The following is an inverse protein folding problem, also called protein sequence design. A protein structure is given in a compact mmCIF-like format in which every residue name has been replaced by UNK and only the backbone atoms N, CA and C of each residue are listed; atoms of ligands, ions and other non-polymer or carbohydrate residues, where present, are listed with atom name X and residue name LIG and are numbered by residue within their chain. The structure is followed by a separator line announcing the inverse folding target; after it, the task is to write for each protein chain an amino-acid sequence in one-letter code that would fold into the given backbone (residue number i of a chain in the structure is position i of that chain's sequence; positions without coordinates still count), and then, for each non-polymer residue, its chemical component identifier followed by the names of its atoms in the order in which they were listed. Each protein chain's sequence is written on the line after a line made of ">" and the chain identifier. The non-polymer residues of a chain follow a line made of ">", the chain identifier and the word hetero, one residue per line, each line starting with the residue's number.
data_IF_618808837258
#
_entry.id   IF_618808837258
#
_cell.length_a   1.000
_cell.length_b   1.000
_cell.length_c   1.000
_cell.angle_alpha   90.00
_cell.angle_beta   90.00
_cell.angle_gamma   90.00
#
_symmetry.space_group_name_H-M   'P 1'
#
loop_
_entity.id
_entity.type
_entity.pdbx_description
1 polymer ?
#
# COMPACT_ATOMS: atom_id res chain seq x y z
N UNK A 1 8.24 -22.07 -7.29
CA UNK A 1 7.28 -21.19 -7.23
C UNK A 1 8.03 -19.64 -6.82
N UNK A 2 7.72 -19.05 -7.29
CA UNK A 2 8.27 -17.34 -6.85
C UNK A 2 8.09 -17.26 -5.40
N UNK A 3 9.34 -16.89 -4.71
CA UNK A 3 8.68 -16.03 -3.62
C UNK A 3 8.37 -14.51 -3.22
N UNK A 4 7.12 -14.36 -3.27
CA UNK A 4 6.39 -13.24 -2.94
C UNK A 4 6.40 -12.59 -1.46
N UNK A 5 6.83 -11.49 -1.28
CA UNK A 5 6.35 -10.64 0.15
C UNK A 5 5.44 -9.89 -0.46
N UNK A 6 3.53 -9.30 0.64
CA UNK A 6 3.25 -8.32 0.26
C UNK A 6 3.37 -7.63 1.51
N UNK A 7 3.40 -6.58 1.79
CA UNK A 7 4.36 -5.77 2.48
C UNK A 7 2.96 -4.55 3.02
N UNK A 8 2.03 -4.04 3.73
CA UNK A 8 0.99 -3.37 3.60
C UNK A 8 1.14 -2.08 4.75
N UNK A 9 1.46 -0.85 4.32
CA UNK A 9 2.23 0.13 5.65
C UNK A 9 1.22 1.13 5.41
N UNK A 10 1.08 1.53 6.68
CA UNK A 10 0.09 2.46 7.37
C UNK A 10 -1.69 2.00 7.13
N UNK A 11 -2.58 3.04 7.58
CA UNK A 11 -3.33 2.92 7.28
C UNK A 11 -4.23 2.60 6.42
N UNK A 12 -4.19 2.96 5.49
CA UNK A 12 -4.87 2.32 3.87
C UNK A 12 -4.45 0.86 3.47
N UNK A 13 -2.84 1.24 3.65
CA UNK A 13 -1.93 -0.13 3.56
C UNK A 13 -2.80 -1.61 3.83
N UNK A 14 -3.06 -1.08 4.94
CA UNK A 14 -3.66 -2.02 6.10
C UNK A 14 -4.66 -2.37 6.12
N UNK A 15 -5.59 -1.43 5.46
CA UNK A 15 -6.63 -2.00 4.80
C UNK A 15 -7.19 -2.95 4.00
N UNK A 16 -6.40 -2.39 3.10
CA UNK A 16 -6.31 -2.94 1.54
C UNK A 16 -6.08 -4.34 2.02
N UNK A 17 -4.90 -4.41 2.70
CA UNK A 17 -4.46 -5.94 2.96
C UNK A 17 -5.48 -7.02 3.61
N UNK A 18 -5.92 -6.13 4.38
CA UNK A 18 -7.59 -6.98 5.14
C UNK A 18 -8.40 -7.56 4.29
N UNK A 19 -8.58 -6.74 3.20
CA UNK A 19 -9.27 -7.54 2.13
C UNK A 19 -8.77 -8.80 1.13
N UNK A 20 -7.31 -8.40 0.81
CA UNK A 20 -6.51 -9.62 0.43
C UNK A 20 -6.18 -10.70 1.26
N UNK A 21 -6.53 -10.62 2.61
CA UNK A 21 -6.14 -11.80 3.54
C UNK A 21 -7.65 -12.93 3.17
N UNK A 22 -8.91 -12.28 2.39
CA UNK A 22 -9.82 -12.72 2.58
C UNK A 22 -10.19 -13.32 1.40
N UNK A 23 -9.00 -12.81 -0.27
CA UNK A 23 -8.79 -13.68 -1.25
C UNK A 23 -7.70 -14.83 -1.23
N UNK A 24 -7.96 -16.28 -1.82
CA UNK A 24 -7.00 -17.08 -2.05
C UNK A 24 -6.11 -17.40 -2.35
N UNK A 25 -4.65 -16.42 -2.11
CA UNK A 25 -3.93 -16.75 -2.67
C UNK A 25 -2.58 -17.03 -1.62
N UNK A 26 -1.18 -17.03 -2.93
CA UNK A 26 -0.35 -17.78 -1.90
C UNK A 26 0.81 -16.48 -2.18
N UNK A 27 1.22 -16.17 -1.06
CA UNK A 27 1.65 -15.19 -0.34
C UNK A 27 2.41 -15.25 1.11
N UNK A 28 3.38 -14.14 1.66
CA UNK A 28 3.83 -14.02 2.83
C UNK A 28 3.74 -12.84 2.98
N UNK A 29 2.56 -12.49 4.09
CA UNK A 29 1.83 -11.54 4.28
C UNK A 29 2.87 -10.33 5.41
N UNK A 30 2.96 -9.08 5.45
CA UNK A 30 3.83 -8.47 6.54
C UNK A 30 2.75 -7.28 6.56
N UNK A 31 2.83 -6.48 7.46
CA UNK A 31 1.91 -5.47 8.08
C UNK A 31 3.08 -4.24 8.87
N UNK A 32 3.27 -3.05 8.64
CA UNK A 32 3.41 -1.99 9.04
C UNK A 32 3.02 -1.38 9.92
N UNK A 33 2.70 -0.57 10.94
CA UNK A 33 1.91 0.11 11.24
C UNK A 33 2.59 0.37 13.16
N UNK A 34 1.59 1.39 13.34
CA UNK A 34 2.50 2.20 14.88
C UNK A 34 1.76 0.96 15.58
N UNK A 35 0.72 -0.15 15.24
CA UNK A 35 0.13 -1.03 16.22
C UNK A 35 -0.19 -2.20 15.86
N UNK A 36 -0.17 -3.13 16.42
CA UNK A 36 -0.30 -4.78 15.45
C UNK A 36 -2.39 -4.77 15.48
N UNK A 37 -2.69 -4.31 14.13
CA UNK A 37 -4.27 -3.92 14.48
C UNK A 37 -4.79 -5.12 13.12
N UNK A 38 -3.84 -6.01 12.31
CA UNK A 38 -4.11 -6.80 11.82
C UNK A 38 -3.71 -8.28 11.92
N UNK A 39 -4.51 -9.34 12.08
CA UNK A 39 -3.55 -10.57 12.32
C UNK A 39 -3.60 -11.60 11.10
N UNK A 40 -3.26 -12.51 10.85
CA UNK A 40 -2.12 -13.40 10.00
C UNK A 40 -1.61 -12.70 9.18
N UNK A 41 -0.41 -11.64 9.57
CA UNK A 41 0.36 -10.96 9.09
C UNK A 41 1.63 -10.86 9.96
N UNK A 42 3.02 -11.01 9.29
CA UNK A 42 3.88 -10.71 10.20
C UNK A 42 3.95 -9.03 10.50
N UNK A 43 3.89 -8.73 11.69
CA UNK A 43 3.90 -7.42 11.83
C UNK A 43 4.96 -6.85 12.58
N UNK A 44 5.49 -5.52 11.68
CA UNK A 44 6.56 -4.50 12.11
C UNK A 44 6.29 -3.40 12.73
N UNK A 45 6.81 -2.79 13.57
CA UNK A 45 6.26 -1.53 13.75
C UNK A 45 7.52 -0.49 13.11
N UNK A 46 7.34 0.58 13.10
CA UNK A 46 8.03 1.81 11.83
C UNK A 46 9.22 2.10 12.08
N UNK A 47 9.34 1.38 13.31
CA UNK A 47 11.10 1.56 13.68
C UNK A 47 11.89 0.42 14.29
N UNK A 48 10.98 -0.62 13.24
CA UNK A 48 11.47 -2.61 12.99
C UNK A 48 11.91 -1.98 11.19
N UNK A 49 11.95 -1.25 10.75
CA UNK A 49 11.94 -1.18 9.42
C UNK A 49 13.15 -1.95 8.78
N UNK A 50 14.33 -1.86 9.20
CA UNK A 50 15.58 -2.23 8.80
C UNK A 50 15.31 -3.44 8.54
N UNK A 51 14.92 -4.08 10.21
CA UNK A 51 14.63 -5.53 10.50
C UNK A 51 13.94 -6.40 9.76
N UNK A 52 12.98 -5.49 9.00
CA UNK A 52 11.77 -5.97 7.96
C UNK A 52 12.53 -5.91 6.56
N UNK A 53 13.66 -5.09 6.37
CA UNK A 53 14.14 -4.70 5.17
C UNK A 53 15.19 -6.18 5.00
N UNK A 54 15.88 -6.55 6.01
CA UNK A 54 16.63 -7.81 5.31
C UNK A 54 15.63 -9.08 5.68
N UNK A 55 14.76 -9.43 6.43
CA UNK A 55 13.50 -10.22 5.71
C UNK A 55 13.32 -10.38 4.26
N UNK A 56 12.62 -9.31 3.98
CA UNK A 56 12.28 -8.92 2.54
C UNK A 56 13.26 -9.40 1.76
N UNK A 57 14.94 -9.40 1.71
CA UNK A 57 15.74 -9.28 0.72
C UNK A 57 15.49 -10.84 0.25
N UNK A 58 15.38 -11.68 1.05
CA UNK A 58 14.99 -13.15 0.59
C UNK A 58 14.20 -13.39 0.16
N UNK A 59 13.22 -12.70 -0.63
CA UNK A 59 12.22 -12.74 -1.57
C UNK A 59 12.20 -12.03 -2.77
N UNK A 60 11.87 -12.71 -4.13
CA UNK A 60 12.54 -12.65 -5.17
C UNK A 60 11.60 -11.42 -5.71
N UNK A 61 10.11 -11.19 -5.04
CA UNK A 61 9.48 -9.98 -5.64
C UNK A 61 9.21 -9.33 -4.12
N UNK A 62 8.57 -8.72 -3.75
CA UNK A 62 8.17 -7.72 -2.75
C UNK A 62 7.41 -6.68 -3.47
N UNK A 63 5.82 -6.70 -3.09
CA UNK A 63 4.45 -5.86 -3.40
C UNK A 63 4.27 -5.00 -1.95
N UNK A 64 4.48 -3.74 -2.37
CA UNK A 64 4.44 -2.65 -1.58
C UNK A 64 2.90 -2.02 -1.29
N UNK A 65 2.00 -1.75 -0.49
CA UNK A 65 0.91 -0.95 -0.68
C UNK A 65 0.65 -0.51 0.38
N UNK A 66 0.94 1.15 -0.05
CA UNK A 66 0.75 1.73 1.14
C UNK A 66 -0.70 3.16 0.48
N UNK A 67 -0.95 3.79 2.06
CA UNK A 67 -0.96 5.25 1.05
C UNK A 67 -0.45 6.20 1.64
N UNK A 68 0.31 7.19 0.75
CA UNK A 68 0.66 8.18 0.70
C UNK A 68 -0.06 9.48 1.78
N UNK A 69 0.66 10.44 2.09
CA UNK A 69 0.31 11.52 1.96
C UNK A 69 0.76 11.53 4.28
N UNK A 70 1.19 10.14 4.85
CA UNK A 70 1.41 10.38 6.16
C UNK A 70 2.70 9.44 6.59
N UNK A 71 2.47 8.83 7.79
CA UNK A 71 4.36 8.58 8.45
C UNK A 71 4.11 7.27 7.60
N UNK A 72 3.59 6.38 7.62
CA UNK A 72 3.18 5.46 6.26
C UNK A 72 4.31 5.71 4.87
N UNK A 73 4.21 6.89 4.37
CA UNK A 73 4.49 6.95 3.35
C UNK A 73 5.91 7.63 3.17
N UNK A 74 6.34 7.70 4.26
CA UNK A 74 7.53 8.28 4.52
C UNK A 74 8.53 6.60 4.80
N UNK A 75 8.14 5.92 5.61
CA UNK A 75 8.40 4.44 5.98
C UNK A 75 8.50 3.68 4.54
N UNK A 76 7.33 4.06 3.38
CA UNK A 76 7.43 3.36 2.22
C UNK A 76 8.98 3.82 1.66
N UNK A 77 8.89 5.27 1.46
CA UNK A 77 10.31 5.78 0.89
C UNK A 77 11.38 5.31 0.96
N UNK A 78 11.41 4.82 2.67
CA UNK A 78 13.13 4.19 3.36
C UNK A 78 13.01 2.48 3.06
N UNK A 79 11.82 2.00 3.06
CA UNK A 79 11.90 0.55 3.04
C UNK A 79 12.06 0.53 1.05
N UNK A 80 11.54 1.43 0.32
CA UNK A 80 11.39 1.08 -1.09
C UNK A 80 12.68 1.49 -1.56
N UNK A 81 13.96 2.23 -1.05
CA UNK A 81 16.10 1.92 -1.11
C UNK A 81 16.21 1.31 -0.68
N UNK A 82 15.87 0.65 0.82
CA UNK A 82 16.65 0.00 1.66
C UNK A 82 16.39 -1.42 0.93
N UNK A 83 15.46 -1.55 0.06
CA UNK A 83 14.98 -3.12 -1.15
C UNK A 83 15.79 -2.70 -2.52
N UNK A 84 17.21 -2.67 -2.40
CA UNK A 84 17.96 -2.17 -3.72
C UNK A 84 18.16 -3.67 -4.16
N UNK A 85 18.35 -4.13 -5.53
CA UNK A 85 18.39 -4.99 -6.03
C UNK A 85 17.19 -6.29 -5.77
N UNK A 86 16.14 -6.06 -5.12
CA UNK A 86 14.99 -6.60 -4.92
C UNK A 86 13.74 -6.03 -5.78
N UNK A 87 13.38 -7.15 -6.85
CA UNK A 87 11.71 -6.54 -7.29
C UNK A 87 10.97 -6.20 -6.86
N UNK A 88 10.38 -5.12 -7.02
CA UNK A 88 9.13 -4.18 -6.30
C UNK A 88 8.11 -3.72 -7.28
N UNK A 89 6.69 -4.69 -7.03
CA UNK A 89 5.55 -4.08 -7.28
C UNK A 89 4.75 -3.15 -6.20
N UNK A 90 4.89 -1.79 -6.94
CA UNK A 90 4.36 -0.92 -5.78
C UNK A 90 3.11 -0.07 -6.54
N UNK A 91 1.69 -0.27 -4.87
CA UNK A 91 0.57 0.17 -5.22
C UNK A 91 0.07 1.32 -4.18
N UNK A 92 0.25 2.31 -4.45
CA UNK A 92 0.72 3.91 -3.89
C UNK A 92 -1.05 4.47 -4.05
N UNK A 93 -1.79 4.57 -3.06
CA UNK A 93 -2.94 5.62 -2.72
C UNK A 93 -2.60 7.08 -2.56
N UNK A 94 -2.87 7.66 -3.37
CA UNK A 94 -2.99 9.40 -3.15
C UNK A 94 -4.27 9.70 -2.73
N UNK A 95 -3.98 10.62 -1.56
CA UNK A 95 -4.82 11.32 -0.99
C UNK A 95 -5.91 12.57 -1.84
N UNK A 96 -6.89 12.23 -1.27
CA UNK A 96 -7.73 13.59 -1.90
C UNK A 96 -7.66 15.15 -1.61
N UNK A 97 -8.04 15.53 -3.02
CA UNK A 97 -7.27 16.79 -3.29
C UNK A 97 -7.10 18.17 -2.77
N UNK A 98 -8.38 17.84 -1.77
CA UNK A 98 -9.07 18.88 -0.27
C UNK A 98 -8.22 18.38 0.65
N UNK A 99 -7.36 17.05 0.78
CA UNK A 99 -6.64 17.48 1.86
C UNK A 99 -5.00 17.83 1.50
N UNK A 100 -4.98 19.39 1.61
CA UNK A 100 -4.02 19.94 0.69
C UNK A 100 -2.13 19.33 1.74
N UNK A 101 -2.43 19.31 2.88
CA UNK A 101 -1.09 19.10 3.61
C UNK A 101 -0.84 17.30 3.46
N UNK A 102 -1.78 16.64 3.19
CA UNK A 102 -1.43 15.28 2.87
C UNK A 102 -0.80 15.16 1.53
N UNK A 103 -1.70 16.09 0.19
CA UNK A 103 -1.61 15.80 -0.99
C UNK A 103 0.20 16.18 -1.51
N UNK A 104 0.66 17.61 -0.64
CA UNK A 104 1.73 17.87 -0.74
C UNK A 104 2.78 17.10 -0.40
N UNK A 105 2.64 16.40 0.51
CA UNK A 105 3.64 15.37 1.30
C UNK A 105 4.04 14.08 0.44
N UNK A 106 2.48 13.48 0.05
CA UNK A 106 2.28 12.91 -1.17
C UNK A 106 3.59 12.54 -2.29
N UNK A 107 3.37 13.68 -2.64
CA UNK A 107 4.20 14.42 -3.89
C UNK A 107 5.82 14.26 -4.01
N UNK A 108 6.23 14.36 -2.91
CA UNK A 108 7.35 14.83 -1.82
C UNK A 108 7.57 13.19 -1.66
N UNK A 109 6.87 12.45 -1.07
CA UNK A 109 7.03 10.83 -1.00
C UNK A 109 7.05 9.73 -2.39
N UNK A 110 6.57 10.70 -3.29
CA UNK A 110 6.30 9.63 -4.20
C UNK A 110 7.54 10.04 -5.59
N UNK A 111 8.00 11.51 -4.89
CA UNK A 111 9.73 11.79 -6.31
C UNK A 111 10.74 10.58 -5.50
N UNK A 112 10.35 10.28 -4.21
CA UNK A 112 11.44 9.31 -3.58
C UNK A 112 11.64 7.85 -3.87
N UNK A 113 10.24 7.26 -4.55
CA UNK A 113 10.11 6.11 -5.11
C UNK A 113 9.99 5.96 -6.67
N UNK A 114 9.38 7.11 -7.73
CA UNK A 114 9.09 7.22 -8.71
C UNK A 114 10.55 7.33 -9.53
N UNK A 115 10.95 6.36 -9.83
CA UNK A 115 12.16 5.76 -10.68
C UNK A 115 11.95 5.47 -11.97
N UNK A 116 12.90 5.13 -13.21
CA UNK A 116 12.49 4.62 -14.10
C UNK A 116 12.56 2.91 -14.05
N UNK A 117 12.68 2.75 -12.84
CA UNK A 117 12.73 0.79 -12.25
C UNK A 117 11.16 0.76 -11.99
N UNK A 118 10.27 2.20 -11.79
CA UNK A 118 8.98 1.93 -11.16
C UNK A 118 7.85 0.92 -11.87
N UNK A 119 7.82 -0.04 -11.01
CA UNK A 119 6.79 -1.02 -11.07
C UNK A 119 5.57 -1.02 -10.59
N UNK A 120 4.36 -1.02 -11.25
CA UNK A 120 2.96 -1.10 -10.26
C UNK A 120 2.20 0.41 -10.42
N UNK A 121 1.53 0.82 -9.78
CA UNK A 121 0.56 2.00 -10.11
C UNK A 121 0.15 2.68 -8.78
N UNK A 122 0.17 3.73 -9.42
CA UNK A 122 0.06 5.33 -8.12
C UNK A 122 -1.38 5.69 -8.69
N UNK A 123 -2.69 5.09 -7.51
CA UNK A 123 -4.18 5.55 -7.72
C UNK A 123 -4.61 6.39 -6.72
N UNK A 124 -5.53 7.51 -7.03
CA UNK A 124 -6.18 8.67 -6.39
C UNK A 124 -7.39 8.35 -5.82
N UNK A 125 -7.26 8.32 -5.05
CA UNK A 125 -9.03 8.44 -3.88
C UNK A 125 -9.84 9.77 -4.96
N UNK A 126 -9.18 10.49 -5.61
CA UNK A 126 -10.17 11.18 -6.35
C UNK A 126 -11.03 10.51 -7.46
N UNK A 127 -10.70 9.43 -7.55
CA UNK A 127 -11.34 8.91 -8.85
C UNK A 127 -12.63 8.13 -8.16
N UNK A 128 -12.77 8.74 -6.83
CA UNK A 128 -14.01 8.09 -6.09
C UNK A 128 -15.07 9.27 -6.02
N UNK A 129 -14.52 10.67 -6.61
CA UNK A 129 -15.34 12.23 -6.33
C UNK A 129 -16.40 11.67 -7.42
N UNK A 130 -16.67 11.11 -8.28
CA UNK A 130 -17.81 11.31 -9.52
C UNK A 130 -19.27 10.52 -8.76
N UNK A 131 -18.72 9.29 -7.35
CA UNK A 131 -19.84 8.57 -7.00
C UNK A 131 -20.00 9.40 -5.97
N UNK A 132 -19.13 10.60 -5.25
CA UNK A 132 -19.88 11.74 -4.56
C UNK A 132 -20.66 12.57 -4.74
N UNK A 133 -21.73 12.59 -6.21
CA UNK A 133 -22.28 13.56 -6.45
C UNK A 133 -23.35 14.44 -5.64
N UNK A 134 -23.36 14.27 -4.49
CA UNK A 134 -23.95 14.96 -3.24
C UNK A 134 -23.66 16.13 -2.80
N UNK A 135 -23.70 17.33 -2.64
CA UNK A 135 -22.95 18.61 -1.90
C UNK A 135 -22.18 18.28 -0.92
N UNK A 136 -22.73 17.31 0.32
CA UNK A 136 -21.89 17.27 1.28
C UNK A 136 -21.68 15.13 1.73
N UNK A 137 -20.52 14.53 1.42
CA UNK A 137 -20.49 13.37 1.43
C UNK A 137 -20.74 12.84 3.07
N UNK A 138 -22.26 12.07 3.04
CA UNK A 138 -22.37 11.31 4.65
C UNK A 138 -21.09 10.43 4.53
N UNK A 139 -20.52 10.70 6.18
CA UNK A 139 -19.06 10.31 6.42
C UNK A 139 -19.48 8.71 6.12
N UNK A 140 -20.87 7.90 6.60
CA UNK A 140 -21.28 7.04 5.85
C UNK A 140 -20.62 5.96 4.74
N UNK A 141 -21.18 7.08 3.60
CA UNK A 141 -21.04 6.72 2.50
C UNK A 141 -20.08 6.69 1.71
N UNK A 142 -19.07 8.14 2.27
CA UNK A 142 -17.10 7.74 2.01
C UNK A 142 -16.73 6.60 2.77
N UNK A 143 -17.14 5.68 4.01
CA UNK A 143 -16.49 5.02 4.59
C UNK A 143 -16.48 3.64 3.42
N UNK A 144 -17.94 3.48 2.81
CA UNK A 144 -18.62 2.49 2.24
C UNK A 144 -17.80 2.81 0.67
N UNK A 145 -17.34 4.03 0.36
CA UNK A 145 -16.64 4.02 -0.77
C UNK A 145 -15.05 3.53 -0.87
N UNK A 146 -14.67 4.11 0.36
CA UNK A 146 -13.54 3.66 0.59
C UNK A 146 -13.31 1.80 0.76
N UNK A 147 -14.09 1.70 1.02
CA UNK A 147 -14.25 0.27 1.26
C UNK A 147 -14.29 -0.80 0.40
N UNK A 148 -15.17 -0.12 -0.61
CA UNK A 148 -15.00 -0.98 -2.16
C UNK A 148 -13.73 -0.47 -2.83
N UNK A 149 -13.54 0.71 -2.86
CA UNK A 149 -12.50 1.23 -3.73
C UNK A 149 -10.78 -0.22 -2.59
N UNK A 150 -10.62 -0.06 -1.38
CA UNK A 150 -9.73 -1.14 -0.94
C UNK A 150 -10.08 -2.69 -1.57
N UNK A 151 -11.55 -2.87 -1.36
CA UNK A 151 -11.53 -4.24 -2.20
C UNK A 151 -10.60 -4.63 -3.59
N UNK A 152 -11.33 -3.55 -4.42
CA UNK A 152 -11.01 -3.19 -6.30
C UNK A 152 -9.43 -2.90 -6.28
N UNK A 153 -8.36 -2.81 -4.99
CA UNK A 153 -7.01 -2.74 -4.80
C UNK A 153 -6.87 -3.88 -4.83
N UNK A 154 -7.06 -4.36 -3.96
CA UNK A 154 -6.95 -6.37 -3.62
C UNK A 154 -6.91 -7.01 -4.05
N UNK A 155 -8.29 -7.14 -5.16
CA UNK A 155 -8.07 -7.69 -6.36
C UNK A 155 -7.32 -7.63 -7.08
N UNK A 156 -6.59 -6.09 -7.84
CA UNK A 156 -5.96 -5.97 -8.53
C UNK A 156 -4.53 -6.18 -8.11
N UNK A 157 -4.02 -6.09 -7.26
CA UNK A 157 -2.67 -6.94 -6.56
C UNK A 157 -2.81 -8.14 -6.15
N UNK A 158 -3.77 -8.78 -6.34
CA UNK A 158 -3.79 -10.29 -6.35
C UNK A 158 -3.66 -10.74 -7.94
N UNK A 159 -4.69 -10.32 -9.34
CA UNK A 159 -4.10 -10.30 -9.97
C UNK A 159 -2.88 -9.90 -11.06
N UNK A 160 -2.03 -8.85 -10.40
CA UNK A 160 -0.99 -8.62 -10.98
C UNK A 160 0.40 -9.44 -9.99
N UNK A 161 0.07 -9.70 -9.42
CA UNK A 161 1.03 -11.00 -8.38
C UNK A 161 1.12 -12.26 -9.22
N UNK A 162 -0.28 -12.52 -9.88
CA UNK A 162 0.14 -13.96 -10.83
C UNK A 162 0.95 -13.61 -12.21
N UNK A 163 0.86 -12.57 -12.70
CA UNK A 163 1.79 -11.92 -13.42
C UNK A 163 3.05 -12.25 -13.36
N UNK A 164 3.70 -11.88 -12.26
CA UNK A 164 4.99 -12.05 -12.02
C UNK A 164 5.05 -13.06 -11.35
N UNK A 165 4.53 -14.41 -11.22
CA UNK A 165 5.17 -15.66 -10.82
C UNK A 165 5.64 -16.59 -11.76
#
# INVERSE_FOLDING_TARGET
>A
MAKIAVVSIGGAGTSIMREMLEINSDYDPYNVNERETLKKTNYFAYEEIEALAEELSNYECVVLIAGLGSRGGDTLAELYKMLEGVRKLCFLVTPFYFEIDRLMRSRVQLSKIMSEEFEGAVISLNSLLPEMEESEPDRTKLEKLIRRFDREMAELVVEMMQEVR
#
